data_IF_243057061991
#
_entry.id   IF_243057061991
#
_cell.length_a   1.000
_cell.length_b   1.000
_cell.length_c   1.000
_cell.angle_alpha   90.00
_cell.angle_beta   90.00
_cell.angle_gamma   90.00
#
_symmetry.space_group_name_H-M   'P 1'
#
loop_
_entity.id
_entity.type
_entity.pdbx_description
1 polymer ?
#
# COMPACT_ATOMS: atom_id res chain seq x y z
N UNK A 1 -6.41 -4.61 -11.17
CA UNK A 1 -6.82 -4.16 -9.42
C UNK A 1 -8.33 -3.53 -10.02
N UNK A 2 -8.54 -2.52 -10.99
CA UNK A 2 -10.24 -2.20 -11.09
C UNK A 2 -11.45 -3.05 -11.29
N UNK A 3 -10.46 -4.25 -11.98
CA UNK A 3 -11.95 -5.46 -11.96
C UNK A 3 -12.16 -6.28 -10.55
N UNK A 4 -11.34 -6.47 -10.07
CA UNK A 4 -11.15 -7.18 -8.54
C UNK A 4 -11.69 -5.96 -7.72
N UNK A 5 -11.36 -4.72 -7.74
CA UNK A 5 -12.33 -3.84 -7.12
C UNK A 5 -13.98 -3.63 -7.20
N UNK A 6 -14.24 -3.83 -8.41
CA UNK A 6 -15.74 -4.01 -9.01
C UNK A 6 -16.08 -5.21 -7.95
N UNK A 7 -15.37 -6.82 -8.19
CA UNK A 7 -15.97 -8.10 -7.66
C UNK A 7 -16.06 -7.43 -6.24
N UNK A 8 -15.26 -6.99 -5.61
CA UNK A 8 -15.42 -6.60 -4.02
C UNK A 8 -16.40 -5.69 -3.39
N UNK A 9 -16.74 -4.56 -4.10
CA UNK A 9 -17.78 -3.97 -4.10
C UNK A 9 -19.10 -4.69 -4.55
N UNK A 10 -19.50 -5.79 -5.36
CA UNK A 10 -20.65 -6.17 -5.00
C UNK A 10 -20.85 -7.15 -3.99
N UNK A 11 -19.85 -7.70 -3.31
CA UNK A 11 -19.58 -8.38 -2.28
C UNK A 11 -19.76 -7.51 -0.37
N UNK A 12 -18.86 -6.37 -0.64
CA UNK A 12 -19.16 -6.00 0.84
C UNK A 12 -20.31 -5.30 0.99
N UNK A 13 -20.42 -5.30 2.42
CA UNK A 13 -21.71 -4.91 2.94
C UNK A 13 -21.48 -3.29 3.69
N UNK A 14 -20.46 -3.52 4.72
CA UNK A 14 -19.87 -1.84 5.15
C UNK A 14 -19.14 -1.23 4.65
N UNK A 15 -20.43 0.42 4.86
CA UNK A 15 -20.57 1.17 4.40
C UNK A 15 -19.09 2.05 4.33
N UNK A 16 -18.50 2.25 4.66
CA UNK A 16 -17.07 2.53 4.70
C UNK A 16 -16.00 2.22 3.90
N UNK A 17 -16.23 0.88 3.90
CA UNK A 17 -15.62 -0.21 3.04
C UNK A 17 -15.97 0.55 1.68
N UNK A 18 -16.67 0.32 1.43
CA UNK A 18 -17.96 0.97 0.04
C UNK A 18 -17.04 1.90 -0.22
N UNK A 19 -17.22 2.90 0.87
CA UNK A 19 -16.62 4.53 0.09
C UNK A 19 -15.34 4.85 -0.14
N UNK A 20 -14.44 4.05 0.66
CA UNK A 20 -12.83 3.82 0.23
C UNK A 20 -12.52 2.86 -0.89
N UNK A 21 -13.40 2.24 -1.43
CA UNK A 21 -13.36 1.79 -2.73
C UNK A 21 -13.88 2.14 -3.75
N UNK A 22 -15.02 2.30 -3.68
CA UNK A 22 -15.59 3.32 -5.30
C UNK A 22 -14.55 4.86 -5.00
N UNK A 23 -13.98 5.53 -4.01
CA UNK A 23 -13.06 6.45 -4.06
C UNK A 23 -11.70 6.04 -4.77
N UNK A 24 -11.27 4.95 -4.55
CA UNK A 24 -9.96 4.18 -4.83
C UNK A 24 -10.47 3.73 -6.75
N UNK A 25 -11.56 3.29 -6.74
CA UNK A 25 -11.74 2.71 -8.17
C UNK A 25 -11.75 4.13 -8.93
N UNK A 26 -12.65 5.22 -8.74
CA UNK A 26 -12.61 6.20 -9.18
C UNK A 26 -11.78 7.29 -9.90
N UNK A 27 -10.73 7.62 -8.89
CA UNK A 27 -8.95 7.92 -8.78
C UNK A 27 -8.48 6.81 -10.04
N UNK A 28 -8.19 5.33 -9.43
CA UNK A 28 -7.24 4.63 -10.32
C UNK A 28 -7.88 5.03 -11.68
N UNK A 29 -8.89 4.69 -12.00
CA UNK A 29 -10.00 4.67 -13.48
C UNK A 29 -9.43 6.08 -14.12
N UNK A 30 -9.18 7.32 -13.44
CA UNK A 30 -8.98 8.46 -13.78
C UNK A 30 -6.85 8.74 -14.18
N UNK A 31 -6.80 7.20 -13.84
CA UNK A 31 -4.76 7.48 -14.36
C UNK A 31 -4.86 6.64 -14.88
N UNK A 32 -5.45 5.50 -15.46
CA UNK A 32 -5.57 4.52 -16.21
C UNK A 32 -5.71 5.44 -17.66
N UNK A 33 -7.08 6.33 -18.02
CA UNK A 33 -7.35 7.30 -18.81
C UNK A 33 -6.05 7.71 -19.38
N UNK A 34 -5.21 8.76 -18.34
CA UNK A 34 -4.05 9.24 -18.80
C UNK A 34 -2.54 8.66 -19.16
N UNK A 35 -2.72 7.09 -18.57
CA UNK A 35 -1.61 6.68 -19.24
C UNK A 35 -1.44 6.45 -20.63
N UNK A 36 -3.32 5.79 -20.51
CA UNK A 36 -3.51 5.28 -22.44
C UNK A 36 -3.31 6.17 -23.50
N UNK A 37 -3.44 7.55 -23.07
CA UNK A 37 -3.27 8.50 -23.59
C UNK A 37 -1.76 8.97 -24.17
N UNK A 38 -0.60 8.78 -22.94
CA UNK A 38 0.52 8.84 -22.87
C UNK A 38 0.90 7.83 -23.69
N UNK A 39 0.42 6.18 -24.34
CA UNK A 39 0.76 5.39 -24.97
C UNK A 39 0.30 5.60 -26.37
N UNK A 40 -0.76 6.40 -26.55
CA UNK A 40 -1.09 6.74 -27.94
C UNK A 40 -0.34 8.56 -28.19
N UNK A 41 -0.06 8.88 -27.31
CA UNK A 41 0.82 10.11 -27.55
C UNK A 41 2.25 9.78 -28.39
N UNK A 42 2.88 8.59 -27.83
CA UNK A 42 4.11 8.24 -27.92
C UNK A 42 3.92 7.42 -29.31
N UNK A 43 3.22 6.89 -29.77
CA UNK A 43 2.65 6.13 -31.15
C UNK A 43 2.98 4.79 -30.74
N UNK A 44 2.90 4.48 -29.64
CA UNK A 44 2.22 3.11 -29.07
C UNK A 44 1.36 2.42 -28.92
N UNK A 45 0.49 1.20 -28.71
CA UNK A 45 -0.32 0.80 -29.06
C UNK A 45 -1.03 0.40 -26.89
N UNK A 46 -2.02 0.33 -26.98
CA UNK A 46 -2.09 0.34 -25.22
C UNK A 46 -1.88 -0.69 -25.24
N UNK A 47 -1.61 -1.56 -23.75
CA UNK A 47 -1.27 -2.98 -23.83
C UNK A 47 -2.81 -3.32 -23.31
N UNK A 48 -3.17 -4.40 -23.36
CA UNK A 48 -4.07 -5.50 -22.89
C UNK A 48 -3.91 -5.62 -21.92
N UNK A 49 -4.23 -5.20 -20.69
CA UNK A 49 -4.64 -5.28 -18.99
C UNK A 49 -5.74 -6.17 -19.10
N UNK A 50 -5.85 -6.80 -17.75
CA UNK A 50 -7.07 -7.48 -17.04
C UNK A 50 -8.04 -7.11 -16.75
N UNK A 51 -9.17 -7.49 -18.12
CA UNK A 51 -10.60 -6.73 -18.35
C UNK A 51 -11.65 -7.39 -17.84
N UNK A 52 -12.99 -7.35 -18.00
CA UNK A 52 -14.20 -7.83 -17.87
C UNK A 52 -14.11 -9.09 -18.12
N UNK A 53 -13.36 -9.87 -19.00
CA UNK A 53 -13.74 -11.38 -19.81
C UNK A 53 -13.02 -11.80 -18.73
N UNK A 54 -11.93 -11.15 -17.61
CA UNK A 54 -10.71 -11.77 -16.85
C UNK A 54 -11.38 -12.16 -15.72
N UNK A 55 -12.45 -12.01 -15.15
CA UNK A 55 -13.35 -11.72 -14.07
C UNK A 55 -14.68 -12.29 -13.69
N UNK A 56 -15.14 -12.86 -12.94
CA UNK A 56 -16.63 -13.68 -13.16
C UNK A 56 -16.92 -12.79 -11.61
N UNK A 57 -17.93 -11.90 -12.08
CA UNK A 57 -18.61 -10.81 -10.85
C UNK A 57 -19.70 -11.90 -9.92
N UNK A 58 -20.16 -12.88 -11.24
CA UNK A 58 -21.18 -13.23 -9.92
C UNK A 58 -20.90 -14.86 -8.98
N UNK A 59 -19.69 -15.08 -9.18
CA UNK A 59 -18.38 -15.69 -8.24
C UNK A 59 -18.87 -15.41 -7.01
N UNK A 60 -19.50 -16.48 -5.85
CA UNK A 60 -19.43 -16.16 -4.18
C UNK A 60 -17.87 -15.51 -3.79
N UNK A 61 -18.31 -14.71 -2.85
CA UNK A 61 -16.97 -13.78 -2.04
C UNK A 61 -16.08 -15.52 -1.54
N UNK A 62 -15.11 -15.62 -1.98
CA UNK A 62 -14.18 -16.12 -1.03
C UNK A 62 -13.60 -16.10 0.25
N UNK A 63 -13.46 -14.95 0.59
CA UNK A 63 -12.73 -14.60 1.73
C UNK A 63 -13.79 -13.79 2.81
N UNK A 64 -13.68 -13.94 4.04
CA UNK A 64 -13.88 -12.99 4.97
C UNK A 64 -14.42 -11.65 4.66
N UNK A 65 -15.49 -10.87 5.75
CA UNK A 65 -15.23 -9.50 5.49
C UNK A 65 -14.16 -9.16 5.81
N UNK A 66 -13.79 -7.65 5.38
CA UNK A 66 -12.59 -7.33 5.48
C UNK A 66 -11.46 -7.41 4.48
N UNK A 67 -11.92 -8.72 4.27
CA UNK A 67 -10.40 -9.09 3.33
C UNK A 67 -10.10 -8.03 2.22
N UNK A 68 -11.26 -7.34 1.34
CA UNK A 68 -11.45 -6.04 0.54
C UNK A 68 -10.16 -5.02 1.20
N UNK A 69 -10.76 -4.89 1.73
CA UNK A 69 -9.52 -4.03 2.41
C UNK A 69 -8.34 -4.25 3.08
N UNK A 70 -8.15 -5.51 4.15
CA UNK A 70 -6.58 -5.96 3.53
C UNK A 70 -5.89 -6.01 2.50
N UNK A 71 -6.61 -6.49 1.41
CA UNK A 71 -6.01 -6.82 0.33
C UNK A 71 -5.66 -5.51 -0.53
N UNK A 72 -6.31 -4.08 -0.53
CA UNK A 72 -6.29 -2.90 -1.05
C UNK A 72 -5.11 -2.32 0.07
N UNK A 73 -4.89 -2.31 1.19
CA UNK A 73 -3.41 -2.12 2.29
C UNK A 73 -2.44 -3.01 1.74
N UNK A 74 -2.46 -4.03 1.26
CA UNK A 74 -1.40 -4.68 0.76
C UNK A 74 -0.89 -4.05 -0.63
N UNK A 75 -1.85 -4.51 -1.41
CA UNK A 75 -1.80 -3.83 -2.75
C UNK A 75 -0.83 -2.06 -3.05
N UNK A 76 -1.53 -1.36 -2.39
CA UNK A 76 -0.88 0.09 -1.80
C UNK A 76 0.45 0.01 -1.22
N UNK A 77 1.16 -0.78 -0.25
CA UNK A 77 2.14 -0.90 0.49
C UNK A 77 3.38 -1.62 -0.63
N UNK A 78 2.72 -2.28 -1.72
CA UNK A 78 3.91 -2.79 -2.58
C UNK A 78 3.42 -1.29 -3.85
N UNK A 79 2.42 -0.90 -4.06
CA UNK A 79 2.53 0.30 -5.06
C UNK A 79 3.71 1.52 -4.62
N UNK A 80 3.42 1.65 -3.79
CA UNK A 80 4.46 2.63 -3.57
C UNK A 80 6.01 2.11 -3.14
N UNK A 81 6.42 1.00 -3.11
CA UNK A 81 7.73 0.59 -3.62
C UNK A 81 8.19 1.32 -4.71
N UNK A 82 6.61 0.32 -5.90
CA UNK A 82 7.19 0.45 -6.99
C UNK A 82 7.19 1.91 -7.83
N UNK A 83 5.99 2.94 -7.22
CA UNK A 83 6.04 4.38 -7.42
C UNK A 83 7.53 5.24 -7.29
N UNK A 84 8.06 5.02 -5.90
CA UNK A 84 9.25 5.67 -5.62
C UNK A 84 10.14 5.29 -6.73
N UNK A 85 10.42 4.31 -6.93
CA UNK A 85 11.38 3.25 -7.75
C UNK A 85 11.60 3.89 -9.33
N UNK A 86 9.70 4.13 -10.01
CA UNK A 86 9.85 4.76 -11.16
C UNK A 86 10.32 6.54 -11.30
N UNK A 87 9.99 7.17 -10.06
CA UNK A 87 10.46 8.26 -9.55
C UNK A 87 11.68 8.53 -10.22
N UNK A 88 12.41 7.94 -9.55
CA UNK A 88 13.70 8.11 -9.56
C UNK A 88 14.53 7.40 -11.53
N UNK A 89 13.39 6.86 -11.88
CA UNK A 89 13.88 6.68 -13.54
C UNK A 89 13.53 7.23 -14.54
N UNK A 90 12.70 7.99 -13.62
CA UNK A 90 11.88 9.22 -14.75
C UNK A 90 12.85 10.30 -15.25
N UNK A 91 12.87 11.14 -16.25
CA UNK A 91 13.53 12.43 -16.77
C UNK A 91 12.55 13.31 -17.26
N UNK A 92 11.34 13.16 -17.93
CA UNK A 92 10.65 13.34 -18.59
C UNK A 92 9.42 14.40 -17.05
N UNK A 93 9.32 15.68 -17.26
CA UNK A 93 8.37 16.43 -16.28
C UNK A 93 7.10 16.17 -16.65
N UNK A 94 6.16 15.49 -17.23
CA UNK A 94 4.92 14.70 -17.18
C UNK A 94 5.01 13.47 -16.70
N UNK A 95 5.84 12.81 -16.48
CA UNK A 95 6.29 11.38 -15.90
C UNK A 95 6.33 11.38 -14.75
N UNK A 96 7.71 12.42 -13.97
CA UNK A 96 7.73 13.08 -12.80
C UNK A 96 6.53 13.48 -12.16
N UNK A 97 5.65 14.05 -12.75
CA UNK A 97 4.43 14.39 -12.00
C UNK A 97 3.13 13.31 -12.08
N UNK A 98 2.88 12.44 -12.97
CA UNK A 98 2.41 10.95 -13.46
C UNK A 98 2.86 10.55 -11.89
N UNK A 99 3.95 10.25 -11.86
CA UNK A 99 4.40 9.33 -10.48
C UNK A 99 4.42 10.10 -9.13
N UNK A 100 4.86 11.17 -8.82
CA UNK A 100 4.13 11.88 -7.27
C UNK A 100 2.66 11.68 -7.62
N UNK A 101 2.08 11.80 -8.85
CA UNK A 101 0.82 12.11 -8.30
C UNK A 101 -0.08 10.43 -8.20
N UNK A 102 0.67 9.45 -8.48
CA UNK A 102 0.60 8.03 -8.16
C UNK A 102 0.72 7.61 -6.86
N UNK A 103 1.71 8.53 -6.51
CA UNK A 103 2.46 8.18 -5.40
C UNK A 103 1.21 8.83 -3.96
N UNK A 104 0.95 10.32 -4.16
CA UNK A 104 0.19 11.17 -3.23
C UNK A 104 -1.50 9.88 -3.10
N UNK A 105 -1.74 9.59 -4.08
CA UNK A 105 -2.86 8.47 -4.31
C UNK A 105 -2.75 7.21 -3.73
N UNK A 106 -1.63 6.75 -4.01
CA UNK A 106 -1.50 5.48 -3.16
C UNK A 106 -1.33 5.46 -1.65
N UNK A 107 -0.55 6.97 -1.35
CA UNK A 107 -0.37 7.16 0.22
C UNK A 107 -2.20 7.48 0.93
N UNK A 108 -2.38 8.09 0.09
CA UNK A 108 -3.90 8.63 0.56
C UNK A 108 -4.28 7.01 0.98
N UNK A 109 -4.53 6.35 -0.03
CA UNK A 109 -5.89 4.86 0.34
C UNK A 109 -4.83 3.91 0.78
N UNK A 110 -3.68 3.87 1.11
CA UNK A 110 -3.05 3.34 2.00
C UNK A 110 -3.05 3.74 3.83
N UNK A 111 -2.90 4.69 3.75
CA UNK A 111 -3.91 5.46 4.85
C UNK A 111 -5.13 4.68 5.40
N UNK A 112 -6.00 5.26 4.67
CA UNK A 112 -7.64 5.52 5.02
C UNK A 112 -7.64 3.39 4.93
N UNK A 113 -7.34 2.37 4.33
CA UNK A 113 -7.48 1.12 4.54
C UNK A 113 -6.84 1.04 6.11
N UNK A 114 -5.72 1.51 6.25
CA UNK A 114 -4.92 1.32 7.83
C UNK A 114 -5.60 1.64 8.72
N UNK A 115 -6.27 3.10 8.24
CA UNK A 115 -6.74 3.44 9.68
C UNK A 115 -8.28 2.25 9.69
N UNK A 116 -8.47 2.27 8.31
CA UNK A 116 -9.90 1.08 9.24
C UNK A 116 -9.85 0.27 9.72
N UNK A 117 -8.59 -0.69 8.89
CA UNK A 117 -8.65 -1.79 10.24
C UNK A 117 -7.70 -2.01 11.11
N UNK A 118 -7.07 -0.84 11.75
CA UNK A 118 -6.84 -0.17 12.95
C UNK A 118 -8.23 -0.10 13.69
N UNK A 119 -9.29 0.59 13.05
CA UNK A 119 -10.77 0.88 13.90
C UNK A 119 -11.38 -0.11 13.93
N UNK A 120 -11.31 -1.76 12.92
CA UNK A 120 -12.21 -3.00 13.35
C UNK A 120 -10.82 -3.86 14.08
N UNK A 121 -9.80 -3.48 14.53
CA UNK A 121 -9.17 -4.28 15.43
C UNK A 121 -8.44 -5.30 14.34
N UNK A 122 -8.19 -5.37 13.46
CA UNK A 122 -7.82 -6.40 12.19
C UNK A 122 -6.31 -5.78 12.00
N UNK A 123 -5.29 -4.96 12.84
CA UNK A 123 -3.75 -4.75 12.57
C UNK A 123 -3.31 -5.61 13.54
N UNK A 124 -2.55 -6.45 13.41
CA UNK A 124 -1.36 -6.53 14.13
C UNK A 124 -0.61 -5.90 14.90
N UNK A 125 -0.45 -5.63 16.03
CA UNK A 125 0.09 -4.16 16.87
C UNK A 125 1.76 -4.88 16.38
N UNK A 126 2.58 -3.80 16.19
CA UNK A 126 4.06 -3.83 16.61
C UNK A 126 4.23 -4.51 17.52
N UNK A 127 5.81 -4.60 17.66
CA UNK A 127 5.93 -5.55 18.93
C UNK A 127 6.11 -4.12 19.95
N UNK A 128 5.90 -4.86 21.57
CA UNK A 128 5.77 -3.23 22.31
C UNK A 128 7.06 -3.05 22.46
N UNK A 129 7.85 -2.40 22.56
CA UNK A 129 9.58 -1.54 23.32
C UNK A 129 8.82 -1.04 24.55
N UNK A 130 9.38 -2.31 25.55
CA UNK A 130 9.27 -1.53 27.08
C UNK A 130 9.69 -0.48 26.89
N UNK A 131 9.51 1.10 27.74
CA UNK A 131 9.79 1.77 27.86
C UNK A 131 11.26 1.55 28.83
N UNK A 132 12.27 1.95 28.07
CA UNK A 132 14.04 1.95 28.08
C UNK A 132 13.73 2.90 29.52
N UNK A 133 14.27 2.30 30.97
CA UNK A 133 14.37 3.56 32.14
C UNK A 133 15.65 4.56 31.80
N UNK A 134 15.68 5.05 30.89
CA UNK A 134 16.55 6.29 30.76
C UNK A 134 17.93 5.91 30.10
N UNK A 135 18.47 6.96 29.67
CA UNK A 135 19.45 6.60 28.54
C UNK A 135 20.24 6.20 30.02
N UNK A 136 20.66 4.76 29.96
CA UNK A 136 22.09 4.33 31.35
C UNK A 136 23.49 5.12 30.34
N UNK A 137 24.37 5.59 31.13
CA UNK A 137 25.38 5.90 30.53
C UNK A 137 26.53 4.75 31.27
N UNK A 138 27.67 4.18 30.96
CA UNK A 138 28.45 3.70 30.97
C UNK A 138 29.42 3.98 31.97
N UNK A 139 29.03 3.98 33.36
CA UNK A 139 30.04 4.95 33.92
C UNK A 139 31.33 3.64 34.60
N UNK A 140 31.18 2.54 34.26
CA UNK A 140 32.54 1.96 34.47
C UNK A 140 33.49 1.51 32.97
N UNK A 141 34.80 2.03 33.37
CA UNK A 141 35.15 1.31 32.12
C UNK A 141 36.06 -0.10 31.86
N UNK A 142 35.12 -1.08 32.83
CA UNK A 142 35.73 -2.44 32.78
C UNK A 142 35.09 -3.05 31.79
N UNK A 143 34.51 -2.72 30.56
CA UNK A 143 34.01 -2.66 29.29
C UNK A 143 35.42 -2.43 28.71
N UNK A 144 36.24 -1.73 28.78
CA UNK A 144 37.33 -2.28 27.83
C UNK A 144 38.09 -3.32 28.62
N UNK A 145 38.26 -4.30 29.30
CA UNK A 145 39.10 -5.61 29.43
C UNK A 145 38.18 -6.61 28.83
N UNK A 146 38.33 -6.62 27.23
CA UNK A 146 38.09 -6.89 26.25
C UNK A 146 37.84 -8.58 26.33
N UNK A 147 37.55 -9.60 28.18
CA UNK A 147 37.48 -10.52 27.83
C UNK A 147 36.46 -11.16 28.99
N UNK A 148 35.00 -10.61 28.96
CA UNK A 148 34.13 -11.02 28.89
C UNK A 148 33.20 -11.96 27.72
N UNK A 149 33.33 -13.30 28.08
CA UNK A 149 33.00 -14.05 26.78
C UNK A 149 31.49 -14.38 27.20
N UNK A 150 30.69 -14.04 27.88
CA UNK A 150 29.18 -13.53 28.21
C UNK A 150 29.38 -12.38 28.94
N UNK A 151 28.32 -11.35 28.05
CA UNK A 151 27.91 -10.21 28.08
C UNK A 151 26.96 -9.57 29.05
N UNK A 152 26.73 -8.93 30.28
CA UNK A 152 25.82 -8.17 30.82
C UNK A 152 25.48 -7.15 29.31
N UNK A 153 24.04 -6.93 29.72
CA UNK A 153 23.15 -5.81 28.01
C UNK A 153 24.21 -4.56 28.28
N UNK A 154 24.50 -4.08 26.60
CA UNK A 154 25.00 -3.28 26.45
C UNK A 154 24.17 -1.97 26.27
#
# INVERSE_FOLDING_TARGET
>A
LLRMIEHFLLHTEDKKSKKIMMGLHKDISTFTIKIEKLFIQEGHSIPLGYTEQDVNLEAPKLFDQHFDIMCMKLMKAISMGIHVLHVNMAYREDLLILFRDLTALTQKYYNQCSMYLAEKGLLTRPPYLSNDQGIQFVQDKDYFRGNKLVGDER
#
